data_IF_959579558594
#
_entry.id   IF_959579558594
#
_cell.length_a   1.000
_cell.length_b   1.000
_cell.length_c   1.000
_cell.angle_alpha   90.00
_cell.angle_beta   90.00
_cell.angle_gamma   90.00
#
_symmetry.space_group_name_H-M   'P 1'
#
loop_
_entity.id
_entity.type
_entity.pdbx_description
1 polymer ?
#
# COMPACT_ATOMS: atom_id res chain seq x y z
N UNK A 1 10.05 11.74 15.42
CA UNK A 1 8.85 11.24 15.29
C UNK A 1 7.79 11.24 14.31
N UNK A 2 7.51 12.33 13.88
CA UNK A 2 6.48 12.58 13.01
C UNK A 2 7.50 11.75 11.43
N UNK A 3 8.68 12.83 11.41
CA UNK A 3 9.70 12.27 10.25
C UNK A 3 9.69 10.74 10.18
N UNK A 4 9.95 9.87 11.20
CA UNK A 4 10.20 8.69 11.18
C UNK A 4 8.98 7.98 10.28
N UNK A 5 7.81 8.41 11.02
CA UNK A 5 6.14 7.50 10.66
C UNK A 5 6.15 8.37 9.05
N UNK A 6 6.93 9.06 8.87
CA UNK A 6 6.40 9.35 7.39
C UNK A 6 7.46 8.91 6.37
N UNK A 7 8.97 8.85 6.67
CA UNK A 7 9.75 8.04 5.83
C UNK A 7 9.14 6.74 6.11
N UNK A 8 8.63 6.15 7.03
CA UNK A 8 8.00 4.36 6.82
C UNK A 8 6.77 4.35 6.23
N UNK A 9 5.79 5.15 6.23
CA UNK A 9 4.94 5.04 5.30
C UNK A 9 5.33 5.26 3.81
N UNK A 10 6.40 6.08 3.43
CA UNK A 10 6.74 6.57 2.36
C UNK A 10 7.29 5.26 1.69
N UNK A 11 8.37 4.67 2.55
CA UNK A 11 8.82 3.03 1.91
C UNK A 11 7.63 2.37 1.91
N UNK A 12 7.00 2.20 2.57
CA UNK A 12 5.39 1.20 2.77
C UNK A 12 5.41 0.86 1.37
N UNK A 13 4.72 2.20 0.75
CA UNK A 13 3.99 2.61 -0.16
C UNK A 13 5.20 2.17 -1.46
N UNK A 14 6.30 2.58 -1.76
CA UNK A 14 7.72 2.04 -2.45
C UNK A 14 7.30 0.63 -2.79
N UNK A 15 7.32 -0.07 -1.25
CA UNK A 15 7.52 -1.54 -1.54
C UNK A 15 6.16 -1.98 -1.75
N UNK A 16 4.90 -1.44 -1.58
CA UNK A 16 3.32 -2.04 -1.68
C UNK A 16 3.47 -2.19 -3.70
N UNK A 17 4.19 -0.86 -4.13
CA UNK A 17 3.76 -0.57 -5.80
C UNK A 17 4.90 -1.58 -6.58
N UNK A 18 6.01 -2.18 -5.37
CA UNK A 18 7.07 -3.21 -5.82
C UNK A 18 5.91 -4.29 -5.69
N UNK A 19 5.38 -4.63 -5.14
CA UNK A 19 4.81 -5.80 -5.14
C UNK A 19 3.69 -6.07 -5.71
N UNK A 20 2.91 -5.02 -6.07
CA UNK A 20 1.63 -4.76 -7.03
C UNK A 20 2.28 -5.03 -8.69
N UNK A 21 3.82 -4.43 -8.92
CA UNK A 21 3.91 -4.61 -10.37
C UNK A 21 4.35 -5.76 -10.55
N UNK A 22 5.13 -6.47 -9.18
CA UNK A 22 5.42 -8.27 -9.65
C UNK A 22 3.83 -9.12 -9.64
N UNK A 23 3.12 -8.39 -8.81
CA UNK A 23 1.89 -9.29 -8.92
C UNK A 23 1.36 -9.16 -10.11
N UNK A 24 1.31 -7.90 -10.69
CA UNK A 24 0.26 -8.04 -12.13
C UNK A 24 1.21 -8.49 -13.03
N UNK A 25 2.36 -8.96 -13.07
CA UNK A 25 2.89 -10.10 -14.07
C UNK A 25 2.48 -11.35 -13.95
N UNK A 26 1.92 -12.04 -13.05
CA UNK A 26 1.99 -13.32 -12.53
C UNK A 26 -0.45 -12.89 -12.53
N UNK A 27 -0.62 -12.08 -12.43
CA UNK A 27 -2.07 -12.51 -11.93
C UNK A 27 -2.19 -13.28 -12.89
N UNK A 28 -2.37 -13.04 -14.05
CA UNK A 28 -3.22 -14.26 -15.00
C UNK A 28 -2.66 -15.36 -14.50
N UNK A 29 -1.90 -15.67 -13.75
CA UNK A 29 -2.14 -17.71 -13.38
C UNK A 29 -3.53 -17.61 -12.52
N UNK A 30 -3.75 -16.34 -11.80
CA UNK A 30 -4.52 -16.69 -11.18
C UNK A 30 -6.02 -16.99 -11.24
N UNK A 31 -7.31 -17.36 -10.29
CA UNK A 31 -8.60 -17.54 -11.04
C UNK A 31 -9.56 -15.96 -11.03
N UNK A 32 -10.22 -16.20 -11.21
CA UNK A 32 -11.32 -14.84 -11.14
C UNK A 32 -11.41 -13.86 -9.88
N UNK A 33 -11.00 -14.80 -8.35
CA UNK A 33 -11.15 -14.52 -7.35
C UNK A 33 -9.97 -13.72 -7.22
N UNK A 34 -8.81 -14.50 -7.28
CA UNK A 34 -7.77 -13.57 -7.14
C UNK A 34 -7.54 -12.61 -7.75
N UNK A 35 -8.13 -11.91 -9.07
CA UNK A 35 -7.88 -11.23 -9.85
C UNK A 35 -8.60 -9.97 -9.63
N UNK A 36 -9.94 -10.22 -8.85
CA UNK A 36 -10.68 -9.73 -8.42
C UNK A 36 -9.95 -8.67 -6.99
N UNK A 37 -9.39 -9.50 -6.15
CA UNK A 37 -8.61 -8.95 -5.35
C UNK A 37 -7.92 -8.27 -5.55
N UNK A 38 -7.16 -8.60 -6.19
CA UNK A 38 -5.88 -7.83 -6.84
C UNK A 38 -6.07 -6.24 -7.10
N UNK A 39 -7.08 -6.02 -7.78
CA UNK A 39 -7.93 -5.08 -8.33
C UNK A 39 -8.17 -4.01 -7.29
N UNK A 40 -8.82 -4.91 -6.61
CA UNK A 40 -9.43 -4.15 -4.89
C UNK A 40 -8.17 -3.88 -4.08
N UNK A 41 -7.12 -4.27 -4.05
CA UNK A 41 -6.08 -3.78 -3.54
C UNK A 41 -5.06 -2.91 -4.38
N UNK A 42 -5.14 -2.92 -5.52
CA UNK A 42 -4.48 -2.21 -6.46
C UNK A 42 -5.15 -0.70 -6.42
N UNK A 43 -6.41 -0.62 -5.92
CA UNK A 43 -7.19 0.36 -5.80
C UNK A 43 -7.07 1.55 -4.39
N UNK A 44 -6.98 0.19 -3.77
CA UNK A 44 -6.85 0.58 -1.97
C UNK A 44 -5.46 1.11 -2.01
N UNK A 45 -4.42 1.02 -2.64
CA UNK A 45 -2.93 1.39 -3.25
C UNK A 45 -2.98 2.75 -3.50
N UNK A 46 -3.79 2.91 -4.38
CA UNK A 46 -3.71 4.21 -4.96
C UNK A 46 -4.64 5.44 -4.60
N UNK A 47 -5.37 4.67 -3.82
CA UNK A 47 -6.28 5.80 -2.65
C UNK A 47 -4.83 6.31 -1.45
N UNK A 48 -4.27 5.23 -0.99
CA UNK A 48 -3.70 4.83 0.20
C UNK A 48 -2.50 6.27 -0.32
N UNK A 49 -2.02 6.23 -1.54
CA UNK A 49 -0.55 7.35 -2.23
C UNK A 49 -1.57 8.53 -2.22
N UNK A 50 -2.92 8.68 -3.12
CA UNK A 50 -3.45 10.00 -2.99
C UNK A 50 -3.36 10.40 -1.88
N UNK A 51 -3.94 9.64 -0.14
CA UNK A 51 -3.40 10.41 0.53
C UNK A 51 -2.44 10.71 0.99
N UNK A 52 -1.02 10.10 0.93
CA UNK A 52 -0.18 10.19 1.47
C UNK A 52 0.51 11.40 0.72
N UNK A 53 0.15 11.52 -0.79
CA UNK A 53 0.96 12.92 -1.55
C UNK A 53 0.85 14.21 -1.31
N UNK A 54 -0.25 14.42 -0.65
CA UNK A 54 0.03 15.98 -0.26
C UNK A 54 1.14 16.01 1.42
N UNK A 55 0.90 15.32 2.01
CA UNK A 55 1.83 15.07 2.97
C UNK A 55 3.11 14.89 2.82
N UNK A 56 3.46 14.76 1.93
CA UNK A 56 5.28 13.72 2.13
C UNK A 56 5.80 15.36 2.21
N UNK A 57 5.40 16.60 1.19
CA UNK A 57 5.73 17.41 1.17
C UNK A 57 5.44 18.91 2.35
N UNK A 58 4.66 17.97 3.23
CA UNK A 58 4.52 18.68 4.54
C UNK A 58 5.29 19.35 5.31
N UNK A 59 5.28 20.70 5.66
CA UNK A 59 6.51 20.80 6.53
C UNK A 59 5.67 21.47 7.21
N UNK A 60 6.00 20.41 8.67
CA UNK A 60 4.92 20.90 10.41
C UNK A 60 4.75 19.53 10.67
N UNK A 61 3.87 20.12 11.55
CA UNK A 61 3.70 18.87 12.39
C UNK A 61 1.99 18.64 11.47
N UNK A 62 2.09 17.24 11.27
CA UNK A 62 0.84 16.38 10.89
C UNK A 62 0.91 15.46 12.17
N UNK A 63 -0.57 15.55 12.22
CA UNK A 63 -1.08 14.27 13.54
C UNK A 63 -0.89 13.67 13.21
N UNK A 64 -0.12 12.49 14.52
CA UNK A 64 0.28 11.05 14.76
C UNK A 64 -0.36 9.82 14.52
N UNK A 65 -1.89 10.65 14.22
CA UNK A 65 -2.86 9.16 14.12
C UNK A 65 -2.97 9.06 12.67
N UNK A 66 -2.93 10.49 11.41
CA UNK A 66 -3.05 10.49 10.22
C UNK A 66 -1.66 8.88 9.66
N UNK A 67 -0.39 9.58 10.85
CA UNK A 67 0.77 8.32 10.06
C UNK A 67 0.08 7.42 10.36
N UNK A 68 -0.54 6.61 11.28
CA UNK A 68 -0.69 5.71 12.34
C UNK A 68 -1.83 4.88 11.14
N UNK A 69 -2.33 6.23 11.29
CA UNK A 69 -3.79 5.58 9.96
C UNK A 69 -3.14 5.23 8.31
N UNK A 70 -2.19 5.53 8.36
CA UNK A 70 -1.49 4.97 6.43
C UNK A 70 -0.87 4.18 7.00
N UNK A 71 -0.08 4.13 7.61
CA UNK A 71 0.16 3.00 8.22
C UNK A 71 -0.38 1.41 8.42
N UNK A 72 -1.59 1.67 8.74
CA UNK A 72 -2.34 0.30 9.15
C UNK A 72 -2.45 -0.02 7.96
N UNK A 73 -3.47 1.25 7.19
CA UNK A 73 -3.70 0.44 5.87
C UNK A 73 -2.74 0.17 4.80
N UNK A 74 -1.87 0.77 5.09
CA UNK A 74 -0.85 0.09 3.81
C UNK A 74 -0.49 -1.58 4.43
N UNK A 75 -0.30 -1.87 6.13
CA UNK A 75 0.19 -3.03 6.24
C UNK A 75 -1.15 -4.38 6.03
N UNK A 76 -2.37 -3.80 5.73
CA UNK A 76 -3.28 -4.43 5.44
C UNK A 76 -3.10 -5.00 3.87
N UNK A 77 -2.62 -3.66 3.08
CA UNK A 77 -2.52 -4.25 2.10
C UNK A 77 -1.46 -4.77 1.37
N UNK A 78 -0.60 -4.90 2.31
CA UNK A 78 0.82 -6.29 2.18
C UNK A 78 0.32 -7.55 2.44
N UNK A 79 -0.50 -7.38 3.22
CA UNK A 79 -0.94 -8.87 3.67
C UNK A 79 -1.47 -9.65 2.63
N UNK A 80 -2.66 -8.33 2.26
CA UNK A 80 -3.19 -8.92 1.01
C UNK A 80 -2.56 -9.27 -0.45
N UNK A 81 -1.44 -8.76 -0.23
CA UNK A 81 -0.80 -8.94 -2.07
C UNK A 81 0.15 -9.77 -1.52
N UNK A 82 0.12 -10.59 -0.04
CA UNK A 82 1.38 -11.73 0.42
C UNK A 82 0.12 -13.26 0.48
N UNK A 83 -0.88 -12.89 0.84
CA UNK A 83 -2.13 -13.87 0.39
C UNK A 83 -2.04 -14.34 -1.07
N UNK A 84 -2.46 -13.00 -1.95
CA UNK A 84 -2.47 -13.49 -3.07
C UNK A 84 -0.92 -14.02 -4.01
N UNK A 85 -0.11 -13.69 -3.50
CA UNK A 85 1.49 -14.35 -3.54
C UNK A 85 1.31 -15.77 -3.04
N UNK A 86 0.92 -16.37 -2.41
CA UNK A 86 1.12 -17.22 -1.69
C UNK A 86 -0.07 -18.11 -2.28
N UNK A 87 -1.09 -17.90 -2.84
CA UNK A 87 -1.94 -18.60 -4.06
C UNK A 87 -1.68 -18.29 -5.17
N UNK A 88 -0.90 -17.77 -6.05
CA UNK A 88 -0.04 -18.43 -7.19
C UNK A 88 0.84 -19.07 -7.01
#
# INVERSE_FOLDING_TARGET
>A
MSAEKKSFVAELISDLKQQRDRLRLKIHLGGKELKEEFEKLDDQLAQLNHRFDPLKDAVGETAEDVWDSLKLVGSEIMDGFTRIRKSL
#
